data_IF_742169810801
#
_entry.id   IF_742169810801
#
_cell.length_a   1.000
_cell.length_b   1.000
_cell.length_c   1.000
_cell.angle_alpha   90.00
_cell.angle_beta   90.00
_cell.angle_gamma   90.00
#
_symmetry.space_group_name_H-M   'P 1'
#
loop_
_entity.id
_entity.type
_entity.pdbx_description
1 polymer ?
#
# COMPACT_ATOMS: atom_id res chain seq x y z
N UNK A 1 27.25 -1.41 -25.90
CA UNK A 1 25.10 -1.09 -25.27
C UNK A 1 24.94 -1.70 -24.41
N UNK A 2 25.15 -0.58 -23.11
CA UNK A 2 24.96 -1.38 -21.30
C UNK A 2 23.87 -1.73 -21.48
N UNK A 3 22.74 -2.66 -21.97
CA UNK A 3 21.37 -2.80 -20.90
C UNK A 3 21.05 -2.14 -19.68
N UNK A 4 21.07 -0.81 -18.99
CA UNK A 4 20.36 -0.81 -17.53
C UNK A 4 19.79 -1.92 -17.22
N UNK A 5 20.44 -2.31 -15.69
CA UNK A 5 19.65 -3.05 -14.73
C UNK A 5 18.46 -2.93 -14.58
N UNK A 6 17.81 -3.17 -15.18
CA UNK A 6 16.31 -2.69 -14.53
C UNK A 6 16.09 -3.21 -13.19
N UNK A 7 16.46 -2.43 -12.39
CA UNK A 7 16.13 -2.58 -10.82
C UNK A 7 14.83 -2.52 -11.21
N UNK A 8 13.75 -3.34 -11.39
CA UNK A 8 12.33 -4.41 -11.36
C UNK A 8 12.76 -3.91 -9.35
N UNK A 9 11.76 -3.21 -9.59
CA UNK A 9 11.18 -3.58 -7.56
C UNK A 9 11.06 -4.65 -7.40
N UNK A 10 11.66 -5.59 -6.68
CA UNK A 10 11.71 -6.66 -6.67
C UNK A 10 10.06 -7.10 -6.33
N UNK A 11 8.86 -7.44 -6.78
CA UNK A 11 8.00 -8.05 -6.40
C UNK A 11 7.30 -8.02 -5.10
N UNK A 12 8.33 -7.79 -3.97
CA UNK A 12 7.75 -8.53 -2.64
C UNK A 12 8.53 -7.51 -1.63
N UNK A 13 9.22 -6.52 -1.99
CA UNK A 13 9.57 -5.25 -0.99
C UNK A 13 8.30 -4.73 -0.12
N UNK A 14 7.90 -5.05 0.92
CA UNK A 14 7.07 -4.64 1.48
C UNK A 14 7.08 -3.38 1.89
N UNK A 15 8.34 -2.77 2.20
CA UNK A 15 8.60 -1.52 2.36
C UNK A 15 8.57 -0.26 1.03
N UNK A 16 7.96 0.02 0.68
CA UNK A 16 7.39 0.59 -0.37
C UNK A 16 7.70 2.01 -0.27
N UNK A 17 7.19 3.40 -0.73
CA UNK A 17 7.47 5.20 -0.77
C UNK A 17 5.85 5.48 0.08
N UNK A 18 5.89 5.46 1.23
CA UNK A 18 4.96 6.15 1.85
C UNK A 18 4.82 7.97 2.40
N UNK A 19 3.84 8.12 2.15
CA UNK A 19 3.84 9.45 3.32
C UNK A 19 3.61 9.36 4.83
N UNK A 20 4.28 10.25 5.34
CA UNK A 20 4.49 9.94 6.94
C UNK A 20 3.51 11.20 7.55
N UNK A 21 2.41 11.17 8.62
CA UNK A 21 1.61 11.98 8.34
C UNK A 21 2.65 13.00 9.87
N UNK A 22 2.14 14.22 9.11
CA UNK A 22 3.75 15.38 9.78
C UNK A 22 4.51 15.57 9.69
N UNK A 23 5.03 14.61 8.97
CA UNK A 23 6.48 14.86 7.98
C UNK A 23 6.70 16.26 7.64
N UNK A 24 7.99 16.36 8.04
CA UNK A 24 8.14 18.27 7.37
C UNK A 24 8.24 17.88 5.81
N UNK A 25 7.76 18.65 5.02
CA UNK A 25 6.73 18.64 3.27
C UNK A 25 6.98 17.02 3.11
N UNK A 26 5.70 17.16 1.74
CA UNK A 26 4.87 16.15 1.00
C UNK A 26 6.12 15.13 0.74
N UNK A 27 6.73 14.98 0.80
CA UNK A 27 8.17 14.05 -0.17
C UNK A 27 7.64 12.84 0.27
N UNK A 28 7.72 11.86 -0.79
CA UNK A 28 7.43 10.87 -0.33
C UNK A 28 9.07 9.70 0.20
N UNK A 29 8.68 8.82 1.12
CA UNK A 29 10.13 8.81 2.08
C UNK A 29 9.60 6.84 1.63
N UNK A 30 11.40 6.60 2.64
CA UNK A 30 11.23 5.08 2.00
C UNK A 30 10.05 4.55 3.60
N UNK A 31 9.56 3.59 3.01
CA UNK A 31 8.78 2.79 4.72
C UNK A 31 9.32 2.54 5.35
N UNK A 32 9.98 2.99 6.88
CA UNK A 32 10.30 2.33 7.88
C UNK A 32 10.24 0.78 8.21
N UNK A 33 8.71 0.56 7.83
CA UNK A 33 8.09 -0.93 8.23
C UNK A 33 7.26 -1.46 6.98
N UNK A 34 6.78 -2.81 6.95
CA UNK A 34 5.78 -3.32 6.12
C UNK A 34 4.92 -2.21 5.86
N UNK A 35 4.00 -1.95 4.82
CA UNK A 35 3.00 -1.18 4.45
C UNK A 35 2.28 -2.04 4.83
N UNK A 36 1.90 -3.25 5.05
CA UNK A 36 0.65 -3.43 5.60
C UNK A 36 0.58 -3.73 7.73
N UNK A 37 2.07 -3.00 8.03
CA UNK A 37 1.68 -2.98 9.69
C UNK A 37 0.73 -1.14 9.69
N UNK A 38 -0.11 -1.42 11.06
CA UNK A 38 -0.21 -0.23 11.38
C UNK A 38 0.05 1.06 12.34
N UNK A 39 1.31 1.56 10.93
CA UNK A 39 2.63 2.36 12.08
C UNK A 39 1.98 3.85 11.53
N UNK A 40 0.65 4.49 11.35
CA UNK A 40 0.12 5.58 11.05
C UNK A 40 0.86 6.56 10.09
N UNK A 41 1.21 5.47 8.40
CA UNK A 41 1.76 5.71 7.61
C UNK A 41 0.39 6.10 6.06
N UNK A 42 0.56 6.88 5.02
CA UNK A 42 -0.86 6.98 4.38
C UNK A 42 -0.98 5.70 3.75
N UNK A 43 -0.87 4.44 3.40
CA UNK A 43 -1.56 3.06 3.28
C UNK A 43 -2.48 2.81 4.18
N UNK A 44 -1.86 3.11 5.46
CA UNK A 44 -2.70 2.64 6.63
C UNK A 44 -4.29 3.69 7.19
N UNK A 45 -3.43 4.64 6.97
CA UNK A 45 -4.85 5.72 6.92
C UNK A 45 -5.85 5.75 6.10
N UNK A 46 -5.32 5.53 4.79
CA UNK A 46 -6.65 5.43 3.37
C UNK A 46 -7.58 3.66 4.19
N UNK A 47 -7.29 3.01 4.84
CA UNK A 47 -7.97 1.75 5.25
C UNK A 47 -8.90 1.95 6.66
N UNK A 48 -8.23 2.66 7.00
CA UNK A 48 -9.09 2.78 8.46
C UNK A 48 -10.29 3.21 8.34
N UNK A 49 -10.90 4.12 7.21
CA UNK A 49 -11.97 4.04 6.99
C UNK A 49 -12.83 2.94 6.05
N UNK A 50 -12.22 2.05 5.84
CA UNK A 50 -12.98 0.98 5.13
C UNK A 50 -13.20 0.05 6.22
N UNK A 51 -12.43 -0.13 7.54
CA UNK A 51 -12.52 -1.39 8.23
C UNK A 51 -13.24 -0.77 9.59
N UNK A 52 -13.30 0.94 9.75
CA UNK A 52 -13.95 1.81 11.06
C UNK A 52 -15.26 1.27 11.09
N UNK A 53 -16.03 0.80 12.01
CA UNK A 53 -17.24 0.57 12.76
C UNK A 53 -18.03 1.58 12.33
N UNK A 54 -18.74 2.20 11.09
CA UNK A 54 -19.59 3.13 10.79
C UNK A 54 -20.61 2.58 9.97
N UNK A 55 -21.92 2.52 10.24
CA UNK A 55 -22.37 2.37 9.19
C UNK A 55 -22.91 2.87 7.93
N UNK A 56 -22.80 3.88 8.13
CA UNK A 56 -22.71 4.43 6.20
C UNK A 56 -21.02 4.65 5.62
N UNK A 57 -19.97 2.99 5.93
CA UNK A 57 -19.24 3.33 5.36
C UNK A 57 -19.64 2.66 3.84
N UNK A 58 -18.53 2.75 2.95
CA UNK A 58 -19.20 2.08 1.49
C UNK A 58 -17.63 1.71 0.96
N UNK A 59 -17.26 0.54 0.92
CA UNK A 59 -16.33 0.02 -0.52
C UNK A 59 -16.67 -1.44 -1.24
N UNK A 60 -15.96 -1.18 -2.41
CA UNK A 60 -15.95 -1.96 -3.41
C UNK A 60 -14.31 -2.57 -3.03
N UNK A 61 -14.17 -4.30 -3.14
CA UNK A 61 -12.91 -4.57 -3.30
C UNK A 61 -13.06 -5.19 -4.73
N UNK A 62 -12.46 -5.28 -5.48
CA UNK A 62 -12.07 -5.70 -6.90
C UNK A 62 -10.77 -6.88 -6.98
N UNK A 63 -10.90 -7.74 -7.37
CA UNK A 63 -9.88 -9.24 -7.77
C UNK A 63 -10.44 -9.46 -9.38
N UNK A 64 -9.04 -9.38 -9.99
CA UNK A 64 -8.73 -9.93 -11.23
C UNK A 64 -8.69 -11.47 -11.32
N UNK A 65 -8.48 -12.59 -10.00
CA UNK A 65 -9.02 -14.08 -9.96
C UNK A 65 -10.33 -14.26 -10.08
N UNK A 66 -10.37 -15.34 -11.46
CA UNK A 66 -11.60 -15.86 -12.38
C UNK A 66 -12.48 -16.15 -11.37
N UNK A 67 -14.00 -16.23 -11.00
CA UNK A 67 -14.95 -16.60 -9.55
C UNK A 67 -14.58 -18.14 -10.13
N UNK A 68 -14.15 -18.98 -11.07
CA UNK A 68 -14.54 -20.34 -11.18
C UNK A 68 -13.00 -21.32 -11.28
N UNK A 69 -11.90 -20.75 -10.84
CA UNK A 69 -10.76 -21.43 -10.56
C UNK A 69 -10.43 -21.98 -9.04
N UNK A 70 -10.62 -23.45 -9.04
CA UNK A 70 -10.07 -23.42 -7.35
C UNK A 70 -8.95 -22.96 -6.46
N UNK A 71 -9.23 -23.21 -5.50
CA UNK A 71 -8.47 -22.13 -4.70
C UNK A 71 -7.48 -22.68 -3.92
#
# INVERSE_FOLDING_TARGET
MKFATNNFITPAQPNGKILIAGGAGGNWADSPAAVTQNNGHSFAKAIEHVFAPHGENKFVAYNNDPPDVPK
#
